data_IF_718457794842
#
_entry.id   IF_718457794842
#
_cell.length_a   1.000
_cell.length_b   1.000
_cell.length_c   1.000
_cell.angle_alpha   90.00
_cell.angle_beta   90.00
_cell.angle_gamma   90.00
#
_symmetry.space_group_name_H-M   'P 1'
#
loop_
_entity.id
_entity.type
_entity.pdbx_description
1 polymer ?
#
# COMPACT_ATOMS: atom_id res chain seq x y z
N UNK A 1 13.62 0.13 -20.50
CA UNK A 1 12.74 -0.18 -19.47
C UNK A 1 13.34 0.45 -17.99
N UNK A 2 12.87 0.76 -17.00
CA UNK A 2 13.61 0.89 -15.97
C UNK A 2 11.86 0.83 -14.80
N UNK A 3 12.91 0.13 -13.68
CA UNK A 3 12.38 -0.55 -12.37
C UNK A 3 12.70 0.69 -11.20
N UNK A 4 11.79 1.23 -10.51
CA UNK A 4 12.55 2.04 -9.24
C UNK A 4 11.54 0.93 -8.25
N UNK A 5 12.17 0.98 -7.21
CA UNK A 5 11.81 0.54 -5.74
C UNK A 5 11.95 1.29 -4.69
N UNK A 6 11.02 1.68 -3.83
CA UNK A 6 10.98 2.78 -2.75
C UNK A 6 10.38 1.93 -2.12
N UNK A 7 11.21 1.91 -0.83
CA UNK A 7 10.72 1.52 1.00
C UNK A 7 10.32 1.65 1.59
N UNK A 8 9.59 1.82 2.48
CA UNK A 8 8.87 2.31 3.89
C UNK A 8 8.33 1.49 4.50
N UNK A 9 8.56 1.48 5.73
CA UNK A 9 7.65 1.17 6.74
C UNK A 9 6.15 1.54 6.62
N UNK A 10 4.95 1.18 7.60
CA UNK A 10 4.08 1.84 8.05
C UNK A 10 3.84 2.91 8.26
N UNK A 11 3.28 3.90 7.35
CA UNK A 11 2.78 5.45 7.88
C UNK A 11 3.97 6.35 7.84
N UNK A 12 4.96 5.70 6.68
CA UNK A 12 6.06 6.36 6.55
C UNK A 12 5.47 7.76 4.77
N UNK A 13 4.42 7.93 4.99
CA UNK A 13 4.00 8.19 3.23
C UNK A 13 4.14 7.89 2.14
N UNK A 14 4.17 6.47 1.83
CA UNK A 14 4.29 6.18 0.08
C UNK A 14 3.24 6.24 -0.42
N UNK A 15 2.09 6.43 0.09
CA UNK A 15 0.99 6.98 -0.79
C UNK A 15 0.77 8.30 -1.13
N UNK A 16 0.71 8.99 -0.03
CA UNK A 16 0.97 10.02 -0.02
C UNK A 16 2.50 10.71 -1.58
N UNK A 17 3.22 10.04 -1.68
CA UNK A 17 4.32 10.24 -2.70
C UNK A 17 3.80 9.62 -3.82
N UNK A 18 3.10 8.76 -3.60
CA UNK A 18 2.85 8.02 -4.82
C UNK A 18 1.97 8.96 -5.63
N UNK A 19 0.92 9.65 -5.21
CA UNK A 19 0.08 10.67 -5.85
C UNK A 19 0.75 11.97 -6.21
N UNK A 20 1.44 12.20 -5.22
CA UNK A 20 2.46 13.77 -5.41
C UNK A 20 2.69 13.04 -6.91
N UNK A 21 4.05 12.08 -7.20
CA UNK A 21 4.26 11.18 -7.82
C UNK A 21 3.66 11.19 -9.16
N UNK A 22 2.59 10.69 -8.92
CA UNK A 22 1.15 11.06 -10.43
C UNK A 22 0.77 11.79 -10.65
N UNK A 23 0.45 13.09 -10.08
CA UNK A 23 0.33 14.43 -10.00
C UNK A 23 1.67 15.21 -10.89
N UNK A 24 2.75 14.80 -10.47
CA UNK A 24 3.45 15.66 -11.22
C UNK A 24 3.83 15.12 -12.90
N UNK A 25 3.94 13.46 -12.68
CA UNK A 25 3.49 12.98 -14.35
C UNK A 25 2.82 13.16 -15.09
N UNK A 26 1.46 13.53 -14.72
CA UNK A 26 0.34 14.35 -15.32
C UNK A 26 0.55 15.24 -16.10
N UNK A 27 1.20 16.03 -14.69
CA UNK A 27 1.96 17.64 -15.47
C UNK A 27 2.61 17.63 -16.22
N UNK A 28 3.48 16.66 -16.56
CA UNK A 28 4.40 16.44 -17.53
C UNK A 28 3.86 15.66 -19.15
N UNK A 29 2.43 15.97 -19.11
CA UNK A 29 1.60 15.23 -19.92
C UNK A 29 2.23 13.86 -20.26
N UNK A 30 2.73 12.87 -19.27
CA UNK A 30 3.08 11.54 -19.34
C UNK A 30 2.08 10.50 -19.16
N UNK A 31 1.49 9.15 -19.74
CA UNK A 31 0.61 8.35 -20.06
C UNK A 31 0.78 7.76 -18.51
N UNK A 32 0.38 8.27 -17.09
CA UNK A 32 1.06 7.75 -16.20
C UNK A 32 -0.66 6.73 -15.66
N UNK A 33 -0.37 5.80 -15.20
CA UNK A 33 -1.63 5.08 -14.33
C UNK A 33 -0.90 4.64 -13.11
N UNK A 34 -1.65 4.96 -11.68
CA UNK A 34 -1.35 4.20 -10.38
C UNK A 34 -2.42 2.97 -9.86
N UNK A 35 -0.88 2.20 -9.80
CA UNK A 35 -2.39 0.61 -9.15
C UNK A 35 -1.86 0.17 -8.00
N UNK A 36 -3.32 -0.42 -7.04
CA UNK A 36 -3.23 -0.57 -5.96
C UNK A 36 -4.12 -1.78 -5.88
N UNK A 37 -3.80 -3.12 -5.59
CA UNK A 37 -4.76 -4.13 -4.82
C UNK A 37 -6.68 -3.29 -3.76
N UNK A 38 -6.02 -2.56 -3.41
CA UNK A 38 -6.74 -2.19 -2.09
C UNK A 38 -7.66 -0.65 -2.81
N UNK A 39 -8.66 -1.33 -2.40
CA UNK A 39 -10.04 -0.84 -3.65
C UNK A 39 -10.19 0.97 -2.68
N UNK A 40 -10.22 0.87 -1.31
CA UNK A 40 -10.77 1.78 -0.36
C UNK A 40 -9.68 2.85 -0.66
N UNK A 41 -8.38 3.15 -0.62
CA UNK A 41 -7.61 4.40 -1.30
C UNK A 41 -7.56 4.84 -2.67
N UNK A 42 -8.34 3.58 -3.58
CA UNK A 42 -8.74 4.12 -4.87
C UNK A 42 -9.52 4.96 -4.79
N UNK A 43 -10.81 4.33 -4.31
CA UNK A 43 -12.01 5.10 -4.12
C UNK A 43 -11.85 5.92 -3.11
N UNK A 44 -11.40 7.04 -2.42
CA UNK A 44 -10.75 7.58 -1.15
C UNK A 44 -10.17 8.59 -2.48
N UNK A 45 -9.28 8.30 -3.11
CA UNK A 45 -8.50 9.59 -4.40
C UNK A 45 -9.95 9.76 -5.49
N UNK A 46 -10.62 9.01 -5.88
CA UNK A 46 -11.34 9.32 -7.01
C UNK A 46 -12.29 10.27 -6.45
N UNK A 47 -12.73 10.47 -5.47
CA UNK A 47 -14.07 10.36 -4.26
C UNK A 47 -13.04 12.24 -4.55
N UNK A 48 -12.08 12.51 -3.90
CA UNK A 48 -11.73 13.57 -3.88
C UNK A 48 -11.21 14.31 -4.76
N UNK A 49 -10.69 13.73 -6.16
CA UNK A 49 -10.79 14.79 -7.01
C UNK A 49 -12.11 14.35 -8.31
N UNK A 50 -12.92 14.19 -7.79
CA UNK A 50 -14.02 14.12 -8.70
C UNK A 50 -15.83 15.09 -8.41
N UNK A 51 -14.90 15.73 -6.88
CA UNK A 51 -15.91 16.67 -6.89
C UNK A 51 -16.67 17.67 -7.81
N UNK A 52 -15.58 17.92 -8.74
CA UNK A 52 -16.02 19.45 -9.93
C UNK A 52 -16.90 18.91 -10.88
N UNK A 53 -16.64 17.66 -12.03
CA UNK A 53 -16.87 17.78 -13.37
C UNK A 53 -17.40 16.21 -13.82
N UNK A 54 -18.54 15.74 -14.22
CA UNK A 54 -18.45 14.50 -14.89
C UNK A 54 -17.98 13.95 -15.66
N UNK A 55 -17.49 14.69 -16.80
CA UNK A 55 -16.40 14.54 -17.65
C UNK A 55 -14.80 14.30 -17.20
N UNK A 56 -14.51 14.91 -16.09
CA UNK A 56 -13.11 14.92 -15.67
C UNK A 56 -13.40 13.69 -15.00
N UNK A 57 -14.49 12.82 -14.30
CA UNK A 57 -14.29 12.08 -13.88
C UNK A 57 -14.31 10.65 -14.78
N UNK A 58 -14.43 10.59 -15.66
CA UNK A 58 -13.89 9.33 -16.71
C UNK A 58 -12.63 9.03 -16.66
N UNK A 59 -12.08 10.54 -17.30
CA UNK A 59 -10.77 10.69 -17.22
C UNK A 59 -9.53 9.96 -16.08
N UNK A 60 -10.33 10.36 -14.64
CA UNK A 60 -9.66 10.46 -13.64
C UNK A 60 -10.01 8.91 -13.09
N UNK A 61 -11.01 7.86 -13.68
CA UNK A 61 -11.08 6.66 -13.04
C UNK A 61 -10.06 5.93 -13.92
N UNK A 62 -9.86 6.40 -15.10
CA UNK A 62 -8.64 5.92 -15.33
C UNK A 62 -6.78 5.40 -15.35
N UNK A 63 -7.00 7.11 -14.53
CA UNK A 63 -5.53 6.86 -14.11
C UNK A 63 -5.61 5.60 -12.79
N UNK A 64 -6.16 5.25 -12.16
CA UNK A 64 -6.71 4.15 -11.06
C UNK A 64 -6.97 2.48 -11.82
N UNK A 65 -6.15 1.70 -11.43
CA UNK A 65 -6.58 0.13 -11.70
C UNK A 65 -6.09 -0.09 -10.75
N UNK A 66 -6.74 -1.61 -10.53
CA UNK A 66 -6.40 -2.64 -9.72
C UNK A 66 -5.14 -3.27 -10.95
N UNK A 67 -4.06 -4.29 -9.81
CA UNK A 67 -3.38 -4.90 -10.53
C UNK A 67 -3.84 -5.94 -11.39
N UNK A 68 -4.87 -6.72 -11.14
CA UNK A 68 -5.67 -7.63 -11.84
C UNK A 68 -6.02 -7.12 -13.11
N UNK A 69 -6.43 -6.16 -13.58
CA UNK A 69 -6.57 -5.14 -14.70
C UNK A 69 -5.20 -5.19 -15.86
N UNK A 70 -4.16 -5.57 -15.51
CA UNK A 70 -3.25 -5.42 -16.33
C UNK A 70 -1.97 -6.44 -16.88
N UNK A 71 -3.07 -7.67 -17.40
CA UNK A 71 -2.86 -9.16 -17.57
C UNK A 71 -2.97 -8.65 -19.15
N UNK A 72 -3.99 -7.66 -19.34
CA UNK A 72 -4.57 -7.54 -21.02
C UNK A 72 -4.34 -6.36 -21.16
N UNK A 73 -2.99 -5.21 -20.69
CA UNK A 73 -2.58 -4.30 -21.23
C UNK A 73 -1.77 -4.47 -22.00
N UNK A 74 -1.29 -3.82 -23.13
CA UNK A 74 -0.02 -4.00 -24.18
C UNK A 74 1.04 -3.58 -23.36
N UNK A 75 2.29 -4.19 -23.53
CA UNK A 75 3.79 -3.85 -23.40
C UNK A 75 3.79 -2.41 -23.56
N UNK A 76 4.47 -1.86 -22.68
CA UNK A 76 4.54 -0.32 -22.52
C UNK A 76 3.44 0.70 -22.72
N UNK A 77 2.60 0.17 -22.39
CA UNK A 77 1.30 1.03 -22.50
C UNK A 77 1.51 2.62 -21.93
N UNK A 78 1.85 2.61 -20.70
CA UNK A 78 2.06 3.40 -19.78
C UNK A 78 3.47 4.23 -19.97
N UNK A 79 3.83 5.50 -20.08
CA UNK A 79 4.77 5.90 -19.37
C UNK A 79 5.43 6.11 -18.23
N UNK A 80 4.55 5.95 -17.49
CA UNK A 80 4.94 5.95 -15.83
C UNK A 80 3.73 4.76 -14.78
N UNK A 81 3.89 3.94 -14.78
CA UNK A 81 3.35 3.03 -13.76
C UNK A 81 3.72 2.93 -12.49
N UNK A 82 3.07 3.80 -11.28
CA UNK A 82 2.85 3.75 -10.04
C UNK A 82 2.32 2.34 -9.05
N UNK A 83 2.84 1.53 -8.09
CA UNK A 83 2.28 0.22 -8.14
C UNK A 83 2.17 0.62 -6.48
N UNK A 84 1.13 1.12 -6.00
CA UNK A 84 0.98 1.33 -4.53
C UNK A 84 0.63 -0.13 -3.61
N UNK A 85 1.12 0.02 -2.22
CA UNK A 85 1.31 -1.93 -1.65
C UNK A 85 1.29 -3.00 -2.67
N UNK A 86 2.89 -2.47 -2.87
CA UNK A 86 3.27 -3.71 -3.42
C UNK A 86 3.79 -4.96 -3.33
N UNK A 87 3.82 -5.29 -1.80
CA UNK A 87 4.25 -6.05 -1.16
C UNK A 87 2.73 -7.09 -1.34
N UNK A 88 1.30 -6.50 -1.58
CA UNK A 88 0.11 -7.46 -1.61
C UNK A 88 -0.12 -8.17 -3.44
N UNK A 89 1.20 -7.70 -4.26
CA UNK A 89 0.76 -8.08 -5.45
C UNK A 89 0.68 -9.97 -5.48
N UNK A 90 -0.11 -10.70 -6.21
CA UNK A 90 -0.02 -11.93 -6.21
C UNK A 90 0.23 -12.64 -7.67
N UNK A 91 0.50 -13.99 -7.75
CA UNK A 91 0.47 -14.85 -8.46
C UNK A 91 -0.23 -15.34 -9.09
N UNK A 92 -0.80 -16.11 -10.38
CA UNK A 92 -1.94 -17.03 -10.39
C UNK A 92 -2.00 -17.80 -9.77
N UNK A 93 -2.85 -18.27 -8.86
CA UNK A 93 -2.73 -19.69 -8.21
C UNK A 93 -4.18 -20.70 -8.52
N UNK A 94 -5.15 -20.07 -9.10
CA UNK A 94 -6.56 -20.52 -9.61
C UNK A 94 -7.39 -19.57 -9.51
N UNK A 95 -8.53 -19.75 -10.49
CA UNK A 95 -9.58 -18.82 -10.74
C UNK A 95 -9.58 -18.25 -12.13
N UNK A 96 -10.08 -17.33 -12.78
CA UNK A 96 -10.94 -16.92 -13.82
C UNK A 96 -9.89 -15.76 -14.53
N UNK A 97 -8.78 -15.21 -13.19
CA UNK A 97 -8.10 -13.80 -13.81
C UNK A 97 -7.09 -14.85 -14.85
N UNK A 98 -6.96 -14.10 -15.87
CA UNK A 98 -6.20 -14.35 -17.17
C UNK A 98 -4.91 -13.88 -17.06
N UNK A 99 -4.14 -13.23 -16.01
CA UNK A 99 -3.31 -12.73 -15.42
C UNK A 99 -1.89 -14.29 -14.92
N UNK A 100 -0.67 -14.01 -15.41
CA UNK A 100 0.53 -14.68 -14.70
C UNK A 100 0.68 -14.55 -13.23
N UNK A 101 1.16 -13.31 -13.02
CA UNK A 101 1.98 -12.75 -12.29
C UNK A 101 1.69 -10.94 -12.37
N UNK A 102 1.57 -10.86 -11.50
CA UNK A 102 1.31 -9.16 -10.87
C UNK A 102 2.39 -8.46 -11.46
N UNK A 103 3.53 -8.59 -10.67
CA UNK A 103 4.88 -7.89 -10.69
C UNK A 103 5.43 -8.48 -12.15
N UNK A 104 5.35 -9.06 -12.90
CA UNK A 104 5.75 -8.90 -14.08
C UNK A 104 4.56 -8.49 -15.44
N UNK A 105 3.63 -8.48 -14.79
CA UNK A 105 2.91 -7.48 -15.48
C UNK A 105 2.75 -6.09 -15.84
N UNK A 106 2.62 -5.83 -14.01
CA UNK A 106 3.50 -4.21 -13.89
C UNK A 106 4.46 -3.88 -14.72
N UNK A 107 5.99 -4.55 -14.68
CA UNK A 107 6.82 -4.28 -15.57
C UNK A 107 6.90 -3.98 -17.37
N UNK A 108 5.82 -5.33 -17.49
CA UNK A 108 5.43 -5.33 -18.73
C UNK A 108 4.91 -4.16 -19.15
N UNK A 109 3.45 -3.45 -19.04
CA UNK A 109 2.69 -2.61 -19.17
C UNK A 109 3.58 -1.21 -19.15
N UNK A 110 4.51 -0.74 -18.22
CA UNK A 110 4.71 0.11 -18.56
C UNK A 110 6.51 0.61 -19.02
N UNK A 111 7.08 1.38 -19.87
CA UNK A 111 8.28 2.24 -19.70
C UNK A 111 9.00 2.51 -18.07
N UNK A 112 8.36 2.91 -17.32
CA UNK A 112 8.89 2.99 -15.71
C UNK A 112 7.90 2.51 -15.01
N UNK A 113 8.28 1.33 -13.81
CA UNK A 113 7.56 0.88 -13.07
C UNK A 113 7.91 1.16 -11.83
N UNK A 114 7.17 2.01 -10.82
CA UNK A 114 7.69 2.58 -9.40
C UNK A 114 6.66 1.79 -8.81
N UNK A 115 7.94 0.62 -7.88
CA UNK A 115 6.98 -0.19 -6.67
C UNK A 115 7.17 0.63 -5.55
N UNK A 116 6.01 0.86 -4.54
CA UNK A 116 6.10 1.25 -3.41
C UNK A 116 5.63 -0.05 -2.52
N UNK A 117 6.58 -0.51 -1.49
CA UNK A 117 7.20 -1.61 -1.01
C UNK A 117 7.21 -1.56 0.47
N UNK A 118 6.58 -2.51 1.34
CA UNK A 118 6.90 -2.52 2.52
C UNK A 118 6.95 -4.50 2.67
N UNK A 119 8.10 -5.01 2.58
CA UNK A 119 7.96 -6.68 2.76
C UNK A 119 7.84 -7.34 3.92
N UNK A 120 7.51 -6.20 5.21
CA UNK A 120 7.11 -6.94 6.43
C UNK A 120 5.81 -7.01 6.30
N UNK A 121 4.73 -5.76 5.47
CA UNK A 121 3.39 -6.38 5.42
C UNK A 121 2.86 -7.11 5.03
N UNK A 122 3.63 -8.01 3.87
CA UNK A 122 3.09 -9.25 3.45
C UNK A 122 2.27 -10.08 4.55
N UNK A 123 1.27 -10.10 4.33
CA UNK A 123 0.00 -10.59 5.08
C UNK A 123 -0.38 -12.41 4.93
N UNK A 124 -0.42 -12.54 3.53
CA UNK A 124 -0.69 -14.22 2.93
C UNK A 124 0.51 -14.93 2.07
N UNK A 125 0.11 -16.00 2.28
CA UNK A 125 1.42 -16.59 1.20
C UNK A 125 1.39 -16.36 0.06
N UNK A 126 0.26 -15.77 -0.72
CA UNK A 126 -0.03 -15.37 -1.79
C UNK A 126 0.47 -14.33 -2.06
N UNK A 127 1.00 -13.41 -1.29
CA UNK A 127 1.29 -12.27 -1.47
C UNK A 127 2.84 -12.60 -2.26
N UNK A 128 3.28 -11.69 -3.85
CA UNK A 128 4.72 -12.28 -3.79
C UNK A 128 5.60 -10.66 -4.42
N UNK A 129 4.73 -9.61 -3.91
CA UNK A 129 5.25 -8.39 -4.50
C UNK A 129 6.95 -8.22 -3.05
N UNK A 130 8.06 -8.63 -3.73
CA UNK A 130 9.04 -8.68 -2.58
C UNK A 130 10.39 -8.07 -4.20
N UNK A 131 11.30 -7.46 -3.31
CA UNK A 131 12.67 -7.43 -4.00
C UNK A 131 13.28 -8.41 -4.74
N UNK A 132 13.05 -9.37 -4.13
CA UNK A 132 13.66 -10.84 -4.62
C UNK A 132 12.84 -11.04 -6.50
N UNK A 133 11.19 -11.06 -6.21
CA UNK A 133 10.42 -11.46 -7.09
C UNK A 133 10.38 -10.12 -8.16
N UNK A 134 10.75 -8.87 -7.39
CA UNK A 134 11.16 -7.91 -8.82
C UNK A 134 12.43 -7.50 -9.56
N UNK A 135 13.30 -8.16 -8.55
CA UNK A 135 14.73 -8.08 -9.39
C UNK A 135 14.43 -9.41 -10.60
N UNK A 136 13.94 -10.42 -9.94
CA UNK A 136 14.25 -11.40 -11.00
C UNK A 136 13.20 -11.17 -12.66
N UNK A 137 12.07 -10.40 -12.23
CA UNK A 137 11.02 -10.02 -13.27
C UNK A 137 12.41 -8.77 -13.97
N UNK A 138 12.31 -7.61 -13.35
CA UNK A 138 13.81 -6.93 -13.85
C UNK A 138 14.49 -7.66 -14.99
N UNK A 139 15.05 -8.57 -14.61
CA UNK A 139 16.34 -9.67 -15.45
C UNK A 139 15.35 -10.01 -16.75
N UNK A 140 14.41 -10.69 -16.21
CA UNK A 140 13.47 -11.43 -17.44
C UNK A 140 12.93 -10.74 -18.70
N UNK A 141 12.85 -9.12 -17.70
CA UNK A 141 11.88 -8.02 -19.49
C UNK A 141 12.90 -6.90 -19.77
N UNK A 142 14.33 -7.32 -19.28
CA UNK A 142 15.22 -6.36 -19.49
C UNK A 142 15.09 -4.97 -19.06
N UNK A 143 14.39 -4.84 -17.87
CA UNK A 143 14.41 -3.68 -16.91
C UNK A 143 15.24 -3.35 -16.11
N UNK A 144 15.96 -1.63 -16.07
CA UNK A 144 16.79 -1.70 -15.51
C UNK A 144 16.25 -1.34 -13.82
N UNK A 145 17.11 -2.02 -12.95
CA UNK A 145 16.10 -2.02 -11.55
C UNK A 145 17.52 -0.94 -10.99
N UNK A 146 16.54 -0.05 -9.95
CA UNK A 146 16.72 1.00 -9.01
C UNK A 146 16.25 1.18 -8.08
N UNK A 147 17.35 0.84 -6.80
CA UNK A 147 16.84 1.18 -5.73
C UNK A 147 17.04 2.09 -4.59
N UNK A 148 17.25 3.51 -5.22
CA UNK A 148 18.37 4.57 -4.41
C UNK A 148 18.55 4.16 -3.02
N UNK A 149 19.09 4.33 -2.21
CA UNK A 149 19.46 5.10 -0.77
C UNK A 149 18.22 5.78 0.13
N UNK A 150 18.20 6.94 -0.95
CA UNK A 150 17.50 8.06 -0.34
C UNK A 150 15.87 8.14 -0.66
N UNK A 151 15.67 6.79 -1.31
CA UNK A 151 14.25 6.65 -1.40
C UNK A 151 13.85 5.81 -0.58
N UNK A 152 14.46 5.04 0.52
CA UNK A 152 14.36 4.45 1.86
C UNK A 152 13.29 6.03 2.82
N UNK A 153 11.97 5.69 2.78
CA UNK A 153 11.13 6.20 3.35
C UNK A 153 11.35 5.64 5.22
N UNK A 154 12.14 6.78 6.14
CA UNK A 154 12.30 6.37 7.06
C UNK A 154 11.15 7.22 8.09
N UNK A 155 11.59 8.52 8.00
CA UNK A 155 9.77 9.40 8.70
C UNK A 155 8.71 8.44 9.34
N UNK A 156 8.62 8.31 10.36
CA UNK A 156 7.01 7.66 10.99
C UNK A 156 5.81 9.27 10.90
N UNK A 157 4.95 9.30 10.11
CA UNK A 157 3.65 10.05 10.44
C UNK A 157 2.54 9.25 11.29
N UNK A 158 2.08 8.41 11.44
CA UNK A 158 1.22 8.23 12.23
C UNK A 158 1.75 7.89 13.71
N UNK A 159 0.87 7.85 14.66
CA UNK A 159 1.18 7.74 16.27
C UNK A 159 1.78 9.08 16.13
N UNK A 160 1.62 10.07 15.84
CA UNK A 160 2.23 11.51 16.36
C UNK A 160 3.39 11.30 15.96
N UNK A 161 4.16 10.46 15.22
CA UNK A 161 5.81 10.30 14.75
C UNK A 161 6.19 9.22 15.94
N UNK A 162 5.92 8.70 16.65
CA UNK A 162 6.34 7.93 17.61
C UNK A 162 6.90 6.49 17.36
N UNK A 163 8.35 6.38 17.40
CA UNK A 163 9.33 5.51 16.83
C UNK A 163 8.70 3.88 18.40
N UNK A 164 8.50 4.51 19.33
CA UNK A 164 8.10 3.54 20.53
C UNK A 164 7.15 2.76 19.84
N UNK A 165 6.00 3.43 19.23
CA UNK A 165 4.59 2.61 19.25
C UNK A 165 5.15 1.56 18.10
N UNK A 166 5.93 1.64 17.06
CA UNK A 166 6.07 0.90 16.27
C UNK A 166 6.93 -0.66 16.84
N UNK A 167 8.27 -0.32 17.75
CA UNK A 167 8.36 -0.77 18.80
C UNK A 167 7.82 -1.76 19.54
N UNK A 168 6.74 -1.14 20.01
CA UNK A 168 5.96 -1.70 20.95
C UNK A 168 4.86 -2.94 20.23
N UNK A 169 4.81 -2.50 18.96
CA UNK A 169 4.06 -3.10 18.14
C UNK A 169 4.97 -4.44 17.50
N UNK A 170 6.20 -4.25 17.37
CA UNK A 170 7.10 -5.42 16.88
C UNK A 170 7.53 -6.34 18.05
N UNK A 171 7.59 -5.82 19.62
CA UNK A 171 8.03 -6.68 20.28
C UNK A 171 6.74 -7.77 20.83
N UNK A 172 5.43 -6.93 20.44
CA UNK A 172 4.04 -7.86 21.32
C UNK A 172 3.79 -8.93 19.54
N UNK A 173 4.49 -8.67 18.43
CA UNK A 173 4.13 -9.54 17.43
C UNK A 173 5.12 -10.34 17.59
N UNK A 174 6.80 -10.46 17.98
CA UNK A 174 8.06 -10.91 18.58
C UNK A 174 8.23 -11.12 17.06
N UNK A 175 8.42 -9.67 16.84
CA UNK A 175 9.28 -9.56 15.19
C UNK A 175 10.68 -9.19 14.89
N UNK A 176 11.45 -9.05 16.58
CA UNK A 176 12.70 -8.82 16.51
C UNK A 176 13.42 -9.61 17.81
N UNK A 177 14.39 -10.14 17.21
CA UNK A 177 15.10 -11.16 17.97
C UNK A 177 15.39 -10.34 19.63
N UNK A 178 15.53 -9.04 19.86
CA UNK A 178 15.44 -8.20 20.73
C UNK A 178 14.54 -7.73 21.25
N UNK A 179 14.08 -8.38 22.29
CA UNK A 179 12.88 -7.77 23.23
C UNK A 179 13.38 -6.51 24.04
N UNK A 180 13.01 -5.58 22.97
CA UNK A 180 13.20 -3.86 24.20
C UNK A 180 12.29 -3.88 24.80
N UNK A 181 12.16 -3.63 26.46
CA UNK A 181 11.71 -3.35 27.09
C UNK A 181 11.37 -1.93 26.94
N UNK A 182 10.01 -1.64 26.17
CA UNK A 182 9.28 -0.37 25.83
C UNK A 182 8.70 -0.01 27.26
N UNK A 183 9.07 0.96 27.48
CA UNK A 183 8.83 1.50 29.41
C UNK A 183 7.14 2.28 28.64
N UNK A 184 5.89 1.63 29.00
CA UNK A 184 4.99 2.11 28.72
C UNK A 184 3.99 3.19 29.43
N UNK A 185 5.11 4.23 30.31
CA UNK A 185 4.78 5.35 30.52
C UNK A 185 5.53 6.27 29.97
N UNK A 186 6.30 5.75 28.67
CA UNK A 186 7.03 7.03 27.23
C UNK A 186 6.27 6.62 26.64
N UNK A 187 5.40 6.01 26.75
CA UNK A 187 3.94 6.02 25.41
C UNK A 187 3.02 6.84 25.11
N UNK A 188 3.23 7.36 23.97
CA UNK A 188 1.86 8.86 24.24
C UNK A 188 0.81 8.32 23.31
N UNK A 189 0.68 7.13 24.43
CA UNK A 189 -0.73 6.26 23.44
C UNK A 189 -1.38 5.25 24.35
N UNK A 190 -2.57 5.42 24.41
CA UNK A 190 -3.83 4.60 25.66
C UNK A 190 -3.74 3.24 24.81
N UNK A 191 -3.13 2.03 25.17
CA UNK A 191 -3.34 0.73 24.81
C UNK A 191 -4.46 -0.20 26.01
N UNK A 192 -5.36 -0.79 25.22
CA UNK A 192 -5.89 -1.48 26.33
C UNK A 192 -6.34 -2.69 25.38
N UNK A 193 -6.74 -3.75 26.10
CA UNK A 193 -7.28 -5.30 26.49
C UNK A 193 -8.66 -5.30 26.90
N UNK A 194 -9.32 -5.63 26.24
CA UNK A 194 -11.09 -6.01 26.71
C UNK A 194 -11.35 -7.22 26.41
N UNK A 195 -12.25 -7.62 27.64
CA UNK A 195 -12.70 -9.41 27.62
C UNK A 195 -13.74 -9.42 26.77
N UNK A 196 -14.17 -8.55 26.04
CA UNK A 196 -15.23 -8.91 24.92
C UNK A 196 -15.50 -7.53 24.37
N UNK A 197 -16.15 -8.22 22.75
CA UNK A 197 -16.33 -6.85 22.08
C UNK A 197 -17.32 -5.97 22.31
N UNK A 198 -18.42 -6.42 23.35
CA UNK A 198 -19.01 -5.25 23.42
C UNK A 198 -18.35 -4.28 24.11
N UNK A 199 -17.58 -4.54 25.15
CA UNK A 199 -17.36 -3.65 26.36
C UNK A 199 -16.05 -2.56 25.26
N UNK A 200 -14.97 -3.36 24.06
CA UNK A 200 -14.32 -2.65 23.44
C UNK A 200 -14.94 -1.55 22.96
N UNK A 201 -16.10 -2.03 22.25
CA UNK A 201 -17.78 -1.05 21.51
C UNK A 201 -17.89 0.05 22.68
N UNK A 202 -18.15 0.29 23.83
CA UNK A 202 -18.73 1.21 24.67
C UNK A 202 -17.72 2.03 24.95
N UNK A 203 -16.25 1.38 25.03
CA UNK A 203 -14.99 2.48 25.00
C UNK A 203 -14.97 3.30 23.90
N UNK A 204 -15.19 2.63 22.94
CA UNK A 204 -14.67 3.31 21.37
C UNK A 204 -16.05 4.36 21.31
N UNK A 205 -17.19 4.03 21.86
CA UNK A 205 -18.51 5.10 21.87
C UNK A 205 -17.76 6.13 22.88
N UNK A 206 -17.44 5.99 23.44
CA UNK A 206 -17.07 7.42 24.69
C UNK A 206 -16.12 7.83 24.03
N UNK A 207 -14.98 7.38 23.20
CA UNK A 207 -13.69 7.90 22.82
C UNK A 207 -14.09 9.04 21.77
N UNK A 208 -15.45 8.26 20.94
CA UNK A 208 -15.68 8.67 20.09
C UNK A 208 -16.91 10.15 19.96
N UNK A 209 -17.57 10.41 21.13
CA UNK A 209 -18.27 11.21 21.78
C UNK A 209 -17.43 12.65 21.89
N UNK A 210 -16.25 12.50 21.53
CA UNK A 210 -14.90 13.44 22.03
C UNK A 210 -15.19 14.35 20.53
N UNK A 211 -14.36 13.26 19.80
CA UNK A 211 -13.66 14.21 18.55
C UNK A 211 -14.02 13.32 17.46
N UNK A 212 -15.08 12.77 16.95
CA UNK A 212 -15.76 11.46 16.29
C UNK A 212 -14.65 10.71 15.09
N UNK A 213 -13.79 10.36 15.81
CA UNK A 213 -12.28 10.27 14.74
C UNK A 213 -12.21 8.51 15.26
N UNK A 214 -12.90 7.91 16.16
CA UNK A 214 -12.48 6.10 16.81
C UNK A 214 -13.24 5.45 14.93
N UNK A 215 -12.62 4.20 15.38
CA UNK A 215 -12.50 3.49 14.28
C UNK A 215 -12.86 1.98 15.10
N UNK A 216 -13.48 1.21 14.52
CA UNK A 216 -14.13 -0.82 14.73
C UNK A 216 -13.38 -1.04 13.67
N UNK A 217 -12.31 -2.25 13.76
CA UNK A 217 -12.28 -2.64 12.90
C UNK A 217 -12.06 -4.55 13.66
N UNK A 218 -12.40 -5.26 12.25
CA UNK A 218 -12.51 -6.86 12.55
C UNK A 218 -11.50 -7.23 11.90
N UNK A 219 -11.19 -8.94 12.19
CA UNK A 219 -10.72 -9.97 10.95
C UNK A 219 -12.27 -10.48 10.56
N UNK A 220 -11.71 -11.50 9.59
CA UNK A 220 -13.29 -11.64 9.23
C UNK A 220 -13.17 -13.49 9.60
N UNK A 221 -13.69 -13.21 10.83
CA UNK A 221 -13.32 -13.96 11.91
C UNK A 221 -15.27 -15.03 11.95
N UNK A 222 -16.15 -14.53 11.56
CA UNK A 222 -17.56 -14.94 11.82
C UNK A 222 -18.27 -15.20 9.95
N UNK A 223 -19.13 -16.18 9.84
CA UNK A 223 -19.90 -16.25 8.73
C UNK A 223 -20.79 -14.57 8.41
N UNK A 224 -20.85 -13.96 7.85
CA UNK A 224 -22.19 -12.76 7.32
C UNK A 224 -23.19 -13.92 6.71
N UNK A 225 -24.01 -13.93 7.60
CA UNK A 225 -25.14 -14.16 7.48
C UNK A 225 -26.61 -13.36 6.90
#
# INVERSE_FOLDING_TARGET
>A
KRTIVIQGGPGTGKSVLAVNLLMEFINKSLNTCYATKNSAPREAFLSLLTHSDAKKQVNIKQLFRSPFGLSNVPDNTYDCLIVDEAHRLVKKMYGDWNGENQVKECISASLLSIFLLDEDQAVTVNDIGSIAEISKWCRELNSTLKMPAEAKLVSQFRCNGSDAYIQFIDDILQRTEESVTVDLDELNFDFRIFDSAIELREALREKNAINNKSRMVAGYCYDWN
#
